data_IF_731708532897
#
_entry.id   IF_731708532897
#
_cell.length_a   1.000
_cell.length_b   1.000
_cell.length_c   1.000
_cell.angle_alpha   90.00
_cell.angle_beta   90.00
_cell.angle_gamma   90.00
#
_symmetry.space_group_name_H-M   'P 1'
#
loop_
_entity.id
_entity.type
_entity.pdbx_description
1 polymer ?
#
# COMPACT_ATOMS: atom_id res chain seq x y z
N UNK A 1 -3.42 29.94 -75.38
CA UNK A 1 -4.17 30.65 -73.54
C UNK A 1 -3.87 29.74 -72.73
N UNK A 2 -2.47 29.82 -72.12
CA UNK A 2 -2.16 28.67 -70.97
C UNK A 2 -2.82 29.23 -70.04
N UNK A 3 -3.52 28.39 -69.52
CA UNK A 3 -4.18 28.28 -68.15
C UNK A 3 -2.61 27.85 -66.62
N UNK A 4 -2.86 28.71 -65.89
CA UNK A 4 -2.19 28.14 -64.79
C UNK A 4 -2.66 28.03 -63.68
N UNK A 5 -2.32 27.13 -63.33
CA UNK A 5 -3.07 26.21 -62.09
C UNK A 5 -2.19 27.28 -60.68
N UNK A 6 -2.74 27.63 -59.79
CA UNK A 6 -2.21 27.79 -58.72
C UNK A 6 -2.08 26.58 -57.51
N UNK A 7 -0.61 26.69 -56.97
CA UNK A 7 0.13 25.56 -56.58
C UNK A 7 -0.77 25.90 -55.06
N UNK A 8 -1.12 24.80 -54.74
CA UNK A 8 -1.76 25.06 -53.44
C UNK A 8 -0.74 24.08 -52.30
N UNK A 9 -0.58 25.24 -51.22
CA UNK A 9 0.40 25.17 -50.45
C UNK A 9 -0.54 24.13 -49.73
N UNK A 10 0.09 22.88 -49.28
CA UNK A 10 -0.04 21.71 -48.33
C UNK A 10 0.35 22.14 -46.71
N UNK A 11 -0.15 23.01 -46.12
CA UNK A 11 -0.11 23.38 -44.38
C UNK A 11 0.48 22.20 -44.23
N UNK A 12 1.38 21.47 -43.64
CA UNK A 12 1.92 20.64 -42.80
C UNK A 12 1.60 21.05 -41.34
N UNK A 13 0.16 20.21 -40.92
CA UNK A 13 0.13 19.91 -39.18
C UNK A 13 1.02 19.96 -39.33
N UNK A 14 1.95 19.95 -38.28
CA UNK A 14 2.27 19.71 -37.04
C UNK A 14 1.37 19.23 -36.00
N UNK A 15 1.34 18.15 -36.60
CA UNK A 15 0.71 17.24 -35.41
C UNK A 15 2.01 17.04 -33.93
N UNK A 16 1.92 18.29 -32.74
CA UNK A 16 2.63 18.22 -31.96
C UNK A 16 2.43 17.06 -30.92
N UNK A 17 2.81 15.76 -31.66
CA UNK A 17 3.43 14.59 -30.38
C UNK A 17 3.72 15.34 -29.06
N UNK A 18 2.35 15.39 -28.65
CA UNK A 18 2.60 15.26 -27.15
C UNK A 18 3.35 14.29 -26.70
N UNK A 19 4.70 14.15 -26.51
CA UNK A 19 5.69 13.24 -26.08
C UNK A 19 5.29 13.36 -24.84
N UNK A 20 5.25 12.55 -23.75
CA UNK A 20 4.81 12.06 -22.54
C UNK A 20 6.20 13.01 -22.11
N UNK A 21 5.76 13.87 -21.44
CA UNK A 21 6.90 14.80 -20.70
C UNK A 21 7.23 14.42 -19.93
N UNK A 22 8.52 13.61 -19.44
CA UNK A 22 9.27 12.70 -17.89
C UNK A 22 9.57 14.78 -18.12
N UNK A 23 8.99 15.10 -16.35
CA UNK A 23 9.37 16.34 -16.22
C UNK A 23 11.18 16.69 -16.38
N UNK A 24 11.54 18.14 -16.94
CA UNK A 24 12.84 18.47 -17.29
C UNK A 24 13.79 17.21 -16.72
N UNK A 25 14.35 16.76 -17.64
CA UNK A 25 15.36 16.04 -17.33
C UNK A 25 16.66 16.85 -17.09
N UNK A 26 17.39 16.88 -16.13
CA UNK A 26 18.84 17.39 -16.33
C UNK A 26 19.87 16.41 -17.08
N UNK A 27 19.80 16.93 -18.21
CA UNK A 27 20.58 15.94 -19.39
C UNK A 27 22.27 16.70 -19.13
N UNK A 28 22.91 17.98 -18.33
CA UNK A 28 24.02 17.89 -18.67
C UNK A 28 24.18 18.94 -16.89
N UNK A 29 25.45 18.74 -16.97
CA UNK A 29 26.19 19.10 -15.39
C UNK A 29 26.20 20.89 -15.77
N UNK A 30 26.11 21.10 -16.63
CA UNK A 30 26.77 22.52 -16.67
C UNK A 30 24.89 23.29 -16.35
N UNK A 31 24.23 22.72 -16.30
CA UNK A 31 22.86 23.40 -15.49
C UNK A 31 22.87 23.59 -13.67
N UNK A 32 23.58 22.77 -13.77
CA UNK A 32 23.82 22.32 -11.89
C UNK A 32 24.52 23.57 -11.42
N UNK A 33 25.74 23.71 -12.64
CA UNK A 33 26.92 24.83 -12.35
C UNK A 33 26.12 26.44 -12.20
N UNK A 34 25.24 26.67 -13.05
CA UNK A 34 24.61 27.72 -14.13
C UNK A 34 23.59 28.53 -13.68
N UNK A 35 22.52 27.36 -12.81
CA UNK A 35 21.39 27.92 -12.53
C UNK A 35 21.14 27.67 -10.71
N UNK A 36 19.97 28.27 -10.55
CA UNK A 36 19.63 27.94 -9.17
C UNK A 36 18.10 27.44 -9.16
N UNK A 37 18.06 26.64 -8.35
CA UNK A 37 16.75 25.79 -7.86
C UNK A 37 16.58 24.53 -7.02
N UNK A 38 15.67 23.71 -7.39
CA UNK A 38 14.97 22.67 -6.46
C UNK A 38 15.15 21.10 -7.17
N UNK A 39 16.18 20.31 -6.98
CA UNK A 39 15.46 19.34 -6.83
C UNK A 39 15.25 18.22 -5.87
N UNK A 40 13.87 17.53 -6.61
CA UNK A 40 12.87 17.07 -5.07
C UNK A 40 12.28 15.65 -5.63
N UNK A 41 12.31 15.02 -4.66
CA UNK A 41 11.23 14.11 -4.32
C UNK A 41 9.94 14.04 -4.02
N UNK A 42 8.74 13.65 -4.70
CA UNK A 42 7.32 14.04 -4.08
C UNK A 42 6.79 12.74 -4.32
N UNK A 43 6.35 12.34 -3.02
CA UNK A 43 5.30 11.17 -2.32
C UNK A 43 4.03 11.54 -1.81
N UNK A 44 3.10 11.07 -2.18
CA UNK A 44 1.67 11.40 -1.97
C UNK A 44 1.40 9.44 -1.46
N UNK A 45 0.90 9.88 -0.44
CA UNK A 45 0.05 8.60 -0.19
C UNK A 45 -1.36 8.71 -1.20
N UNK A 46 -0.89 7.68 -1.43
CA UNK A 46 -2.25 7.13 -2.56
C UNK A 46 -3.57 7.19 -2.26
N UNK A 47 -3.56 8.57 -2.96
CA UNK A 47 -5.53 8.68 -3.08
C UNK A 47 -6.46 7.24 -4.21
N UNK A 48 -7.20 6.93 -4.08
CA UNK A 48 -7.66 6.22 -5.05
C UNK A 48 -8.04 7.27 -6.89
N UNK A 49 -7.52 8.04 -6.85
CA UNK A 49 -7.87 9.07 -7.58
C UNK A 49 -6.28 9.33 -8.57
N UNK A 50 -5.36 8.93 -7.77
CA UNK A 50 -3.86 9.17 -8.14
C UNK A 50 -3.20 8.70 -9.32
N UNK A 51 -3.52 7.13 -9.56
CA UNK A 51 -3.22 6.65 -10.54
C UNK A 51 -3.48 6.89 -12.22
N UNK A 52 -2.79 7.45 -13.10
CA UNK A 52 -2.77 7.78 -14.22
C UNK A 52 -3.09 8.94 -15.02
N UNK A 53 -3.11 10.29 -13.78
CA UNK A 53 -3.52 11.47 -13.67
C UNK A 53 -1.98 12.30 -13.47
N UNK A 54 -1.73 13.51 -14.20
CA UNK A 54 -0.71 14.49 -13.75
C UNK A 54 -0.85 14.75 -12.33
N UNK A 55 0.23 15.10 -11.79
CA UNK A 55 0.16 15.92 -10.15
C UNK A 55 0.90 16.61 -10.41
N UNK A 56 0.34 18.10 -9.88
CA UNK A 56 1.74 19.33 -10.00
C UNK A 56 1.94 19.95 -8.79
N UNK A 57 2.67 20.73 -8.13
CA UNK A 57 2.79 21.34 -6.83
C UNK A 57 3.13 22.68 -7.25
N UNK A 58 2.50 23.83 -6.82
CA UNK A 58 3.15 25.03 -7.02
C UNK A 58 3.49 25.56 -5.97
N UNK A 59 4.96 25.95 -6.11
CA UNK A 59 6.32 26.44 -5.57
C UNK A 59 6.64 27.64 -6.01
N UNK A 60 6.30 28.61 -4.95
CA UNK A 60 6.73 30.44 -5.69
C UNK A 60 5.85 30.76 -6.82
N UNK A 61 6.40 31.08 -7.78
CA UNK A 61 5.87 31.12 -9.16
C UNK A 61 5.60 30.01 -10.02
N UNK A 62 6.52 29.02 -9.47
CA UNK A 62 6.74 28.20 -10.50
C UNK A 62 5.60 26.86 -10.29
N UNK A 63 4.56 26.15 -11.41
CA UNK A 63 3.83 25.10 -11.20
C UNK A 63 4.59 23.61 -11.40
N UNK A 64 5.15 23.33 -10.52
CA UNK A 64 5.97 22.10 -11.03
C UNK A 64 5.24 20.74 -10.91
N UNK A 65 5.73 19.96 -12.62
CA UNK A 65 4.94 18.82 -12.51
C UNK A 65 5.84 17.66 -11.61
N UNK A 66 5.04 17.01 -10.86
CA UNK A 66 5.87 16.23 -9.80
C UNK A 66 5.06 14.84 -9.76
N UNK A 67 4.19 14.28 -10.75
CA UNK A 67 3.82 13.45 -11.26
C UNK A 67 3.18 13.44 -12.36
N UNK A 68 4.44 12.69 -13.64
CA UNK A 68 3.91 12.85 -14.91
C UNK A 68 2.31 11.61 -15.36
N UNK A 69 1.39 11.82 -16.46
CA UNK A 69 0.62 10.81 -16.69
C UNK A 69 1.21 9.37 -16.95
N UNK A 70 0.38 8.68 -16.36
CA UNK A 70 0.68 7.20 -16.84
C UNK A 70 2.27 6.74 -15.58
N UNK A 71 2.44 7.09 -14.68
CA UNK A 71 3.31 6.99 -13.68
C UNK A 71 2.67 5.46 -12.79
N UNK A 72 2.81 4.51 -12.73
CA UNK A 72 2.13 3.93 -11.49
C UNK A 72 3.02 3.96 -10.21
N UNK A 73 4.57 4.95 -10.36
CA UNK A 73 5.56 5.07 -9.34
C UNK A 73 5.08 6.26 -8.62
N UNK A 74 4.39 6.03 -7.27
CA UNK A 74 4.48 6.63 -5.89
C UNK A 74 5.20 7.81 -5.55
N UNK A 75 6.68 7.34 -6.17
CA UNK A 75 7.54 8.28 -5.86
C UNK A 75 8.25 8.48 -7.30
N UNK A 76 8.07 10.02 -7.00
CA UNK A 76 8.54 11.07 -7.93
C UNK A 76 9.52 12.12 -7.63
N UNK A 77 10.94 12.15 -8.85
CA UNK A 77 11.79 13.09 -8.78
C UNK A 77 11.45 13.87 -9.58
N UNK A 78 11.57 15.41 -9.51
CA UNK A 78 11.69 16.49 -10.05
C UNK A 78 12.43 17.10 -10.02
N UNK A 79 12.95 18.32 -10.98
CA UNK A 79 13.77 19.50 -11.53
C UNK A 79 13.14 20.39 -11.64
N UNK A 80 13.64 21.37 -11.30
CA UNK A 80 12.94 22.57 -11.56
C UNK A 80 13.97 23.99 -10.84
N UNK A 81 14.69 24.53 -12.15
CA UNK A 81 15.08 25.94 -11.85
C UNK A 81 14.17 26.63 -11.76
N UNK A 82 14.63 27.48 -10.63
CA UNK A 82 13.90 28.60 -9.67
C UNK A 82 15.11 29.61 -9.55
N UNK A 83 14.17 31.22 -9.41
CA UNK A 83 15.18 31.96 -8.68
C UNK A 83 15.64 32.22 -7.58
N UNK A 84 16.22 32.84 -6.74
CA UNK A 84 17.14 32.51 -5.73
C UNK A 84 15.90 33.07 -4.59
N UNK A 85 16.09 33.02 -3.83
CA UNK A 85 15.22 33.95 -2.44
C UNK A 85 13.97 32.45 -1.84
N UNK A 86 12.84 33.00 -1.20
CA UNK A 86 12.05 32.56 -0.90
C UNK A 86 10.72 32.01 -1.28
N UNK A 87 10.38 30.74 -1.66
CA UNK A 87 9.73 30.44 -2.25
C UNK A 87 8.54 29.76 -1.38
N UNK A 88 7.25 30.15 -1.60
CA UNK A 88 5.94 29.59 -0.85
C UNK A 88 5.60 28.26 -1.36
N UNK A 89 5.55 27.20 -0.56
CA UNK A 89 4.63 26.10 -0.90
C UNK A 89 2.92 26.50 -1.00
N UNK A 90 2.19 26.89 -1.61
CA UNK A 90 1.15 27.38 -2.11
C UNK A 90 0.28 26.35 -2.52
N UNK A 91 0.36 25.17 -3.19
CA UNK A 91 -0.78 24.50 -3.57
C UNK A 91 -0.23 22.76 -3.90
N UNK A 92 -0.90 21.79 -3.40
CA UNK A 92 -0.87 20.71 -4.56
C UNK A 92 -1.98 20.36 -5.16
N UNK A 93 -2.05 19.98 -6.61
CA UNK A 93 -3.10 19.94 -7.42
C UNK A 93 -2.75 18.38 -8.10
N UNK A 94 -4.13 17.84 -7.99
CA UNK A 94 -4.19 16.17 -8.40
C UNK A 94 -5.95 16.27 -9.37
N UNK A 95 -5.88 15.35 -10.40
CA UNK A 95 -7.05 15.32 -10.97
C UNK A 95 -7.70 13.60 -10.42
N UNK A 96 -8.71 13.61 -10.39
CA UNK A 96 -9.37 12.41 -10.29
C UNK A 96 -10.41 12.06 -11.36
N UNK A 97 -10.71 11.63 -12.10
CA UNK A 97 -11.91 10.79 -13.23
C UNK A 97 -11.83 12.52 -14.14
N UNK A 98 -13.20 13.20 -13.62
CA UNK A 98 -13.51 14.25 -14.16
C UNK A 98 -12.94 15.75 -13.12
N UNK A 99 -13.02 15.18 -11.58
CA UNK A 99 -13.04 16.16 -10.79
C UNK A 99 -11.25 16.36 -10.61
N UNK A 100 -10.99 18.14 -10.54
CA UNK A 100 -9.82 18.92 -10.12
C UNK A 100 -9.50 19.20 -9.25
N UNK A 101 -8.84 18.66 -8.13
CA UNK A 101 -8.50 19.01 -6.56
C UNK A 101 -7.55 19.62 -6.27
N UNK A 102 -7.41 20.82 -5.68
CA UNK A 102 -6.47 21.78 -5.14
C UNK A 102 -6.27 21.81 -4.07
N UNK A 103 -5.35 21.23 -3.60
CA UNK A 103 -4.74 21.60 -1.87
C UNK A 103 -4.59 22.35 -1.76
N UNK A 104 -4.44 23.31 -1.07
CA UNK A 104 -3.92 24.59 -0.56
C UNK A 104 -3.59 24.17 0.49
N UNK A 105 -1.99 24.56 0.51
CA UNK A 105 -1.22 24.70 1.26
C UNK A 105 -0.37 25.53 2.39
N UNK A 106 -0.97 26.99 1.67
CA UNK A 106 -0.13 28.52 2.22
C UNK A 106 -2.34 28.95 2.94
N UNK A 107 -2.36 28.08 3.56
CA UNK A 107 -3.39 28.39 4.46
C UNK A 107 -3.42 27.43 5.72
N UNK A 108 -3.28 28.30 6.94
CA UNK A 108 -3.70 27.12 7.91
C UNK A 108 -4.67 26.84 8.16
N UNK A 109 -4.72 25.39 8.29
CA UNK A 109 -6.23 24.75 8.32
C UNK A 109 -5.53 23.60 10.04
N UNK A 110 -6.30 24.20 10.79
CA UNK A 110 -5.94 24.06 12.54
C UNK A 110 -6.33 22.11 12.46
N UNK A 111 -7.25 21.99 11.45
CA UNK A 111 -7.89 20.60 11.47
C UNK A 111 -6.75 19.21 10.70
N UNK A 112 -6.01 20.18 10.49
CA UNK A 112 -5.33 19.07 9.30
C UNK A 112 -3.84 19.75 9.58
N UNK A 113 -3.49 20.64 10.40
CA UNK A 113 -2.15 20.76 11.03
C UNK A 113 -1.42 21.51 9.98
N UNK A 114 -2.22 21.98 8.71
CA UNK A 114 -1.24 22.45 7.84
C UNK A 114 -0.93 24.03 8.12
N UNK A 115 0.63 24.03 8.22
CA UNK A 115 1.43 25.39 8.35
C UNK A 115 1.63 25.85 7.18
N UNK A 116 1.46 26.84 6.67
CA UNK A 116 2.11 27.46 5.41
C UNK A 116 3.62 27.73 5.46
N UNK A 117 4.59 26.89 4.51
CA UNK A 117 5.77 26.56 4.33
C UNK A 117 6.81 27.62 3.42
N UNK A 118 7.93 27.97 3.90
CA UNK A 118 8.23 28.53 2.62
C UNK A 118 9.96 27.43 2.53
N UNK A 119 9.72 27.72 1.12
CA UNK A 119 11.01 26.70 0.74
C UNK A 119 12.16 27.84 0.60
N UNK A 120 13.32 28.00 0.98
CA UNK A 120 14.30 29.03 0.37
C UNK A 120 15.13 28.40 -0.47
N UNK A 121 15.10 28.85 -1.80
CA UNK A 121 16.52 28.82 -3.04
C UNK A 121 17.58 29.28 -2.76
N UNK A 122 18.47 28.59 -2.66
CA UNK A 122 19.65 29.09 -2.50
C UNK A 122 20.24 30.10 -3.48
N UNK A 123 20.96 30.89 -3.08
CA UNK A 123 21.86 31.97 -4.28
C UNK A 123 22.92 31.06 -5.30
N UNK A 124 22.69 30.19 -5.16
CA UNK A 124 23.87 29.74 -6.66
C UNK A 124 23.75 27.64 -6.45
N UNK A 125 23.28 27.18 -7.17
CA UNK A 125 23.32 25.74 -7.78
C UNK A 125 22.01 25.25 -6.97
N UNK A 126 21.74 24.44 -6.70
CA UNK A 126 20.50 23.67 -6.32
C UNK A 126 20.51 23.15 -5.24
N UNK A 127 19.04 23.20 -3.91
CA UNK A 127 19.01 22.35 -2.66
C UNK A 127 18.13 21.49 -2.93
N UNK A 128 18.24 20.19 -2.48
CA UNK A 128 17.17 18.95 -2.15
C UNK A 128 16.17 19.33 -1.85
N UNK A 129 14.44 18.77 -2.15
CA UNK A 129 13.96 18.38 -0.80
C UNK A 129 12.91 17.27 -0.72
N UNK A 130 12.44 16.78 -0.23
CA UNK A 130 11.94 15.60 0.20
C UNK A 130 10.38 16.42 0.87
N UNK A 131 9.54 16.11 -0.56
CA UNK A 131 8.17 16.16 0.20
C UNK A 131 7.23 15.16 0.39
N UNK A 132 6.61 14.73 1.29
CA UNK A 132 5.67 13.44 1.60
C UNK A 132 4.10 14.31 2.16
N UNK A 133 2.67 13.64 1.50
CA UNK A 133 1.40 14.28 2.11
C UNK A 133 1.12 12.87 2.47
N UNK A 134 0.88 12.50 3.53
CA UNK A 134 0.55 11.56 4.71
C UNK A 134 -1.04 12.54 4.83
N UNK A 135 -2.17 11.36 4.89
CA UNK A 135 -3.17 12.13 5.40
C UNK A 135 -3.82 13.86 5.12
N UNK A 136 -3.31 14.24 4.31
CA UNK A 136 -2.91 15.89 4.33
C UNK A 136 -2.32 16.04 5.25
N UNK A 137 -1.24 15.80 5.61
CA UNK A 137 -0.48 16.60 6.24
C UNK A 137 1.27 16.26 5.14
N UNK A 138 1.60 17.90 5.27
CA UNK A 138 3.00 17.85 4.59
C UNK A 138 4.40 17.31 5.49
N UNK A 139 4.73 16.26 4.91
CA UNK A 139 6.21 16.40 5.80
C UNK A 139 7.44 16.46 4.44
N UNK A 140 8.57 16.80 5.63
CA UNK A 140 9.76 17.16 4.71
C UNK A 140 10.77 15.92 5.82
N UNK A 141 11.32 15.30 4.43
CA UNK A 141 12.62 14.39 5.23
C UNK A 141 13.79 14.30 4.73
N UNK A 142 15.11 13.72 4.82
CA UNK A 142 15.87 13.82 4.38
C UNK A 142 16.48 12.82 3.25
N UNK A 143 15.11 11.78 3.46
CA UNK A 143 15.78 10.91 2.33
C UNK A 143 15.63 10.73 0.61
N UNK A 144 17.01 10.75 0.30
CA UNK A 144 17.36 11.30 -1.21
C UNK A 144 17.45 9.85 -1.56
N UNK A 145 17.65 8.68 -1.32
CA UNK A 145 17.68 7.49 -2.06
C UNK A 145 17.00 7.79 -3.70
N UNK A 146 15.94 8.00 -3.57
CA UNK A 146 15.29 8.18 -4.85
C UNK A 146 16.24 9.48 -5.62
N UNK A 147 16.52 10.25 -5.44
CA UNK A 147 17.34 11.46 -6.03
C UNK A 147 18.16 10.86 -6.29
N UNK A 148 19.21 10.24 -5.49
CA UNK A 148 20.45 9.39 -6.12
C UNK A 148 20.09 8.31 -7.34
N UNK A 149 19.18 7.54 -7.36
CA UNK A 149 18.61 6.29 -8.08
C UNK A 149 18.86 7.28 -9.58
N UNK A 150 17.99 8.58 -9.35
CA UNK A 150 17.15 9.36 -10.87
C UNK A 150 18.54 9.51 -11.49
N UNK A 151 19.88 10.33 -10.27
CA UNK A 151 20.83 10.72 -10.93
C UNK A 151 21.81 9.55 -11.84
N UNK A 152 21.96 8.76 -11.19
CA UNK A 152 22.08 7.19 -12.09
C UNK A 152 21.79 7.02 -13.41
N UNK A 153 20.62 7.43 -13.44
CA UNK A 153 19.32 6.91 -14.33
C UNK A 153 19.26 8.05 -15.36
N UNK A 154 20.03 8.94 -15.00
CA UNK A 154 20.16 10.49 -15.88
C UNK A 154 21.43 10.17 -16.21
N UNK A 155 22.77 9.40 -15.86
CA UNK A 155 23.93 9.64 -16.06
C UNK A 155 24.39 10.92 -15.81
N UNK A 156 23.91 11.55 -14.83
CA UNK A 156 24.30 13.16 -14.58
C UNK A 156 25.71 13.15 -13.81
N UNK A 157 27.18 13.60 -14.16
CA UNK A 157 28.36 13.71 -13.40
C UNK A 157 28.16 14.52 -12.29
N UNK A 158 26.86 14.76 -11.37
CA UNK A 158 27.15 15.42 -10.26
C UNK A 158 26.69 14.50 -9.12
N UNK A 159 28.02 14.45 -8.06
CA UNK A 159 27.73 14.01 -6.75
C UNK A 159 26.94 14.39 -6.46
N UNK A 160 25.51 13.54 -6.16
CA UNK A 160 24.35 14.01 -5.53
C UNK A 160 24.21 14.79 -3.74
N UNK A 161 25.43 13.57 -3.61
CA UNK A 161 25.46 13.95 -1.85
C UNK A 161 26.81 15.47 -1.59
N UNK A 162 26.85 16.09 -2.49
CA UNK A 162 27.50 17.49 -2.60
C UNK A 162 26.10 18.47 -2.29
N UNK A 163 25.02 18.39 -2.86
CA UNK A 163 23.81 19.01 -2.96
C UNK A 163 22.98 18.86 -1.74
N UNK A 164 23.09 20.42 -1.07
CA UNK A 164 22.71 20.59 0.39
C UNK A 164 20.60 19.98 0.36
N UNK A 165 19.94 20.29 1.63
CA UNK A 165 18.94 20.06 1.56
C UNK A 165 18.59 21.73 1.63
N UNK A 166 17.31 22.02 0.93
CA UNK A 166 16.71 23.53 0.75
C UNK A 166 16.78 23.68 2.41
N UNK A 167 16.73 24.63 3.31
CA UNK A 167 16.55 25.49 4.09
C UNK A 167 14.45 25.75 3.79
N UNK A 168 14.17 25.09 4.72
CA UNK A 168 12.53 25.39 4.65
C UNK A 168 12.51 25.84 6.26
N UNK A 169 11.23 27.07 6.02
CA UNK A 169 10.59 27.79 7.32
C UNK A 169 9.30 27.67 6.91
N UNK A 170 8.21 27.66 8.43
CA UNK A 170 7.07 27.69 8.55
C UNK A 170 6.60 29.03 8.75
N UNK A 171 5.49 29.61 8.48
CA UNK A 171 5.18 31.34 8.30
C UNK A 171 5.73 31.87 9.64
N UNK A 172 5.66 31.56 10.92
CA UNK A 172 6.08 31.62 12.07
C UNK A 172 7.87 31.82 11.85
N UNK A 173 8.86 32.03 11.42
CA UNK A 173 9.99 31.49 10.65
C UNK A 173 10.76 30.51 12.41
N UNK A 174 10.04 29.79 12.23
CA UNK A 174 10.39 28.60 13.06
C UNK A 174 10.97 27.47 11.95
N UNK A 175 12.42 26.35 11.93
CA UNK A 175 12.54 25.72 11.13
C UNK A 175 11.58 24.36 11.53
N UNK A 176 11.52 23.71 10.12
CA UNK A 176 10.47 22.58 10.12
C UNK A 176 11.41 21.70 10.56
N UNK A 177 11.04 20.88 11.60
CA UNK A 177 11.46 19.60 11.56
C UNK A 177 11.51 18.49 10.76
N UNK A 178 12.95 18.17 9.88
CA UNK A 178 13.27 17.01 8.91
C UNK A 178 12.66 15.40 10.04
N UNK A 179 11.63 14.89 9.22
CA UNK A 179 11.15 13.40 9.63
C UNK A 179 12.37 12.67 9.20
N UNK A 180 13.07 11.51 9.44
CA UNK A 180 13.49 10.75 8.67
C UNK A 180 12.71 9.61 8.52
N UNK A 181 12.71 8.59 7.56
CA UNK A 181 12.24 7.76 6.57
C UNK A 181 11.27 6.96 7.61
N UNK A 182 11.86 6.40 8.57
CA UNK A 182 11.52 5.14 9.67
C UNK A 182 10.77 6.12 10.62
N UNK A 183 11.16 7.07 10.89
CA UNK A 183 10.33 8.01 11.67
C UNK A 183 8.68 7.96 10.68
N UNK A 184 8.94 8.53 9.73
CA UNK A 184 7.56 8.75 9.03
C UNK A 184 7.07 7.41 8.56
N UNK A 185 7.35 6.24 8.38
CA UNK A 185 6.94 4.87 8.25
C UNK A 185 6.47 4.59 9.61
N UNK A 186 7.00 4.93 10.93
CA UNK A 186 6.73 4.57 12.23
C UNK A 186 5.39 5.07 12.44
N UNK A 187 5.57 6.76 12.16
CA UNK A 187 4.13 7.75 12.49
C UNK A 187 2.91 6.94 11.74
N UNK A 188 3.26 6.74 10.28
CA UNK A 188 1.68 5.85 9.40
C UNK A 188 1.72 4.34 9.92
N UNK A 189 2.35 3.49 10.56
CA UNK A 189 2.04 2.31 11.22
C UNK A 189 1.24 2.81 12.35
N UNK A 190 1.56 4.01 13.39
CA UNK A 190 0.87 4.22 14.85
C UNK A 190 -1.10 4.60 14.27
N UNK A 191 -0.81 5.73 12.85
CA UNK A 191 -2.04 6.04 12.40
C UNK A 191 -2.84 4.73 12.05
N UNK A 192 -2.50 3.75 11.36
CA UNK A 192 -3.03 2.43 10.60
C UNK A 192 -3.68 1.75 12.03
N UNK A 193 -2.85 1.43 13.24
CA UNK A 193 -3.04 0.75 14.36
C UNK A 193 -4.48 1.48 14.59
N UNK A 194 -5.00 2.78 15.27
CA UNK A 194 -6.19 3.08 15.34
C UNK A 194 -7.15 3.23 14.25
N UNK A 195 -6.97 3.18 12.74
CA UNK A 195 -7.90 2.83 11.80
C UNK A 195 -7.95 1.46 11.46
N UNK A 196 -7.20 0.75 11.75
CA UNK A 196 -7.40 -1.18 11.99
C UNK A 196 -8.54 -1.42 13.15
N UNK A 197 -8.12 -0.36 14.14
CA UNK A 197 -9.50 -1.11 15.22
C UNK A 197 -10.61 -0.38 15.70
N UNK A 198 -10.41 0.60 14.47
CA UNK A 198 -12.17 1.66 14.38
C UNK A 198 -12.34 1.20 13.08
N UNK A 199 -12.39 0.36 12.31
CA UNK A 199 -12.97 -0.42 10.94
C UNK A 199 -14.31 -0.63 11.45
N UNK A 200 -15.47 0.17 10.57
CA UNK A 200 -16.52 0.07 10.84
C UNK A 200 -17.25 0.08 10.01
N UNK A 201 -18.86 -0.47 9.40
CA UNK A 201 -19.27 -0.94 8.25
C UNK A 201 -19.10 -0.80 6.94
N UNK A 202 -18.58 0.97 6.76
CA UNK A 202 -18.48 1.50 5.90
C UNK A 202 -17.11 0.92 4.98
N UNK A 203 -15.83 0.32 6.03
CA UNK A 203 -14.50 -0.39 5.32
C UNK A 203 -15.16 -1.80 5.29
N UNK A 204 -15.92 -2.69 5.58
CA UNK A 204 -16.07 -4.54 4.55
C UNK A 204 -16.59 -3.85 3.26
N UNK A 205 -15.54 -4.83 3.19
CA UNK A 205 -14.64 -5.61 1.48
C UNK A 205 -15.11 -6.50 0.98
N UNK A 206 -15.38 -6.63 0.19
CA UNK A 206 -15.02 -7.86 -0.45
C UNK A 206 -14.09 -9.27 -0.03
N UNK A 207 -14.15 -10.14 0.64
CA UNK A 207 -13.27 -11.38 1.12
C UNK A 207 -13.76 -12.83 -0.11
N UNK A 208 -12.72 -13.28 0.05
CA UNK A 208 -12.65 -14.61 -1.27
C UNK A 208 -13.63 -15.10 0.02
N UNK A 209 -14.12 -16.54 -0.41
CA UNK A 209 -14.86 -17.80 0.16
C UNK A 209 -14.17 -18.67 -0.17
N UNK A 210 -13.54 -19.69 1.02
CA UNK A 210 -12.84 -20.95 0.73
C UNK A 210 -13.91 -21.93 0.34
N UNK A 211 -14.87 -22.32 -0.56
CA UNK A 211 -15.62 -23.17 -0.71
C UNK A 211 -15.36 -24.07 -1.47
N UNK A 212 -15.40 -25.06 -1.96
CA UNK A 212 -14.77 -26.14 -2.98
C UNK A 212 -14.75 -25.69 -4.38
N UNK A 213 -15.52 -24.89 -4.29
CA UNK A 213 -15.56 -24.39 -6.13
C UNK A 213 -14.55 -23.23 -5.91
N UNK A 214 -14.26 -22.17 -4.54
CA UNK A 214 -12.90 -20.99 -5.05
C UNK A 214 -11.66 -21.45 -5.19
N UNK A 215 -11.27 -20.93 -6.60
CA UNK A 215 -10.06 -20.99 -7.20
C UNK A 215 -9.10 -20.30 -6.86
N UNK A 216 -9.36 -19.34 -5.45
CA UNK A 216 -8.41 -18.54 -4.84
C UNK A 216 -7.95 -19.52 -3.11
N UNK A 217 -8.10 -20.75 -3.25
CA UNK A 217 -7.71 -21.68 -2.49
C UNK A 217 -7.10 -23.05 -3.22
N UNK A 218 -5.96 -23.81 -3.01
CA UNK A 218 -5.49 -25.19 -3.36
C UNK A 218 -6.29 -25.83 -2.08
N UNK A 219 -6.95 -27.31 -3.28
CA UNK A 219 -7.20 -28.76 -2.39
C UNK A 219 -6.13 -29.35 -2.37
N UNK A 220 -6.40 -30.07 -1.37
CA UNK A 220 -5.77 -31.30 -1.65
C UNK A 220 -6.38 -32.59 -2.73
N UNK A 221 -5.71 -33.56 -3.27
CA UNK A 221 -6.12 -34.49 -3.96
C UNK A 221 -7.37 -34.69 -3.80
N UNK A 222 -7.94 -35.19 -2.45
CA UNK A 222 -9.12 -35.76 -2.00
C UNK A 222 -9.93 -34.81 -1.43
N UNK A 223 -9.39 -33.34 -1.19
CA UNK A 223 -10.25 -32.46 -1.16
C UNK A 223 -10.88 -32.38 0.49
N UNK A 224 -9.73 -32.96 1.49
CA UNK A 224 -9.90 -32.94 2.67
C UNK A 224 -9.42 -32.07 3.49
N UNK A 225 -7.85 -31.43 2.67
CA UNK A 225 -7.73 -30.17 3.44
C UNK A 225 -6.94 -29.18 2.00
N UNK A 226 -7.36 -27.83 3.03
CA UNK A 226 -7.06 -26.51 2.46
C UNK A 226 -5.26 -26.16 2.49
N UNK A 227 -4.56 -25.52 1.90
CA UNK A 227 -3.55 -24.75 1.83
C UNK A 227 -3.34 -23.20 1.82
N UNK A 228 -3.08 -23.16 3.49
CA UNK A 228 -2.74 -21.94 3.94
C UNK A 228 -1.32 -21.34 3.93
N UNK A 229 -1.06 -20.10 3.83
CA UNK A 229 0.39 -19.41 4.04
C UNK A 229 -0.10 -18.88 5.33
N UNK A 230 1.36 -19.17 5.97
CA UNK A 230 1.74 -18.30 7.64
C UNK A 230 3.13 -17.75 7.43
N UNK A 231 3.19 -16.70 8.09
CA UNK A 231 4.49 -15.79 8.11
C UNK A 231 4.98 -15.91 9.44
N UNK A 232 6.45 -15.95 9.52
CA UNK A 232 6.67 -16.53 10.93
C UNK A 232 8.28 -16.32 10.95
N UNK A 233 9.28 -16.59 11.76
CA UNK A 233 10.56 -16.52 12.11
C UNK A 233 10.88 -17.61 12.76
N UNK A 234 10.39 -18.86 12.57
CA UNK A 234 10.40 -20.26 13.41
C UNK A 234 10.08 -21.39 12.19
N UNK A 235 12.17 -21.42 11.94
CA UNK A 235 11.69 -22.43 10.64
C UNK A 235 12.19 -23.83 11.07
N UNK A 236 12.17 -24.23 12.37
CA UNK A 236 12.75 -25.44 13.32
C UNK A 236 10.84 -25.96 13.31
N UNK A 237 10.31 -25.01 14.09
CA UNK A 237 8.70 -25.52 14.38
C UNK A 237 7.84 -25.40 12.83
N UNK A 238 8.23 -24.92 11.70
CA UNK A 238 7.95 -25.29 10.17
C UNK A 238 8.51 -25.94 9.55
N UNK A 239 9.62 -26.79 10.05
CA UNK A 239 10.08 -27.99 9.21
C UNK A 239 9.02 -28.60 8.37
N UNK A 240 9.39 -28.79 6.81
CA UNK A 240 8.59 -29.64 5.93
C UNK A 240 8.41 -31.10 6.24
N UNK A 241 7.25 -31.62 5.73
CA UNK A 241 6.61 -32.41 6.32
C UNK A 241 6.41 -33.10 8.00
N UNK A 242 6.66 -31.78 9.11
CA UNK A 242 6.00 -31.65 9.89
C UNK A 242 4.84 -31.26 10.29
N UNK A 243 4.14 -32.10 10.86
CA UNK A 243 2.82 -32.04 11.86
C UNK A 243 2.86 -31.18 13.19
N UNK A 244 1.99 -30.06 13.25
CA UNK A 244 2.36 -29.04 14.37
C UNK A 244 1.00 -28.90 14.51
N UNK A 245 0.80 -29.08 16.06
CA UNK A 245 -0.36 -29.11 17.01
C UNK A 245 -0.52 -27.80 17.79
N UNK A 246 -1.38 -27.47 17.23
CA UNK A 246 -1.57 -25.94 17.57
C UNK A 246 -1.71 -25.75 19.43
N UNK A 247 -2.22 -26.57 20.29
CA UNK A 247 -2.70 -26.51 21.49
C UNK A 247 -4.04 -25.14 21.46
N UNK A 248 -3.32 -24.12 22.35
CA UNK A 248 -4.33 -22.93 23.00
C UNK A 248 -3.98 -21.95 21.99
N UNK A 249 -3.17 -22.01 20.87
CA UNK A 249 -2.63 -21.06 20.13
C UNK A 249 -3.78 -21.34 19.19
N UNK A 250 -3.65 -20.16 18.60
CA UNK A 250 -4.46 -19.94 16.94
C UNK A 250 -3.27 -19.67 16.08
N UNK A 251 -3.37 -20.08 14.42
CA UNK A 251 -2.52 -19.72 13.48
C UNK A 251 -3.02 -18.75 12.36
N UNK A 252 -2.39 -17.80 12.26
CA UNK A 252 -2.76 -16.63 11.55
C UNK A 252 -2.38 -16.78 9.89
N UNK A 253 -3.38 -17.43 9.09
CA UNK A 253 -3.32 -17.62 7.50
C UNK A 253 -4.17 -16.26 6.77
N UNK A 254 -3.24 -16.39 5.37
CA UNK A 254 -4.01 -16.18 4.44
C UNK A 254 -3.99 -17.16 3.29
N UNK A 255 -4.79 -17.34 2.03
CA UNK A 255 -5.06 -18.09 1.08
C UNK A 255 -3.95 -18.14 0.28
N UNK A 256 -3.43 -19.42 -0.34
CA UNK A 256 -2.28 -19.55 -1.12
C UNK A 256 -2.00 -18.34 -2.53
N UNK A 257 -3.76 -19.12 -3.39
CA UNK A 257 -4.08 -18.47 -4.35
C UNK A 257 -4.18 -17.26 -4.61
N UNK A 258 -5.26 -16.73 -3.68
CA UNK A 258 -5.35 -15.17 -3.30
C UNK A 258 -4.33 -14.35 -3.03
N UNK A 259 -2.87 -15.09 -2.35
CA UNK A 259 -1.48 -14.14 -2.33
C UNK A 259 -0.85 -14.02 -3.62
N UNK A 260 -1.33 -15.02 -4.42
CA UNK A 260 -0.35 -15.10 -5.82
C UNK A 260 -0.71 -14.04 -6.74
N UNK A 261 -2.22 -14.28 -6.21
CA UNK A 261 -3.13 -13.13 -7.80
C UNK A 261 -2.69 -12.05 -7.13
N UNK A 262 -2.56 -11.46 -5.99
CA UNK A 262 -2.12 -10.55 -5.39
C UNK A 262 -0.52 -10.08 -5.99
N UNK A 263 0.03 -10.76 -6.14
CA UNK A 263 1.69 -10.87 -6.20
C UNK A 263 1.75 -10.70 -7.97
N UNK A 264 1.25 -11.17 -8.25
CA UNK A 264 0.83 -11.05 -10.14
C UNK A 264 0.64 -9.84 -10.29
N UNK A 265 -0.38 -9.65 -9.72
CA UNK A 265 -0.71 -7.64 -9.92
C UNK A 265 0.14 -7.13 -9.27
N UNK A 266 1.40 -7.11 -8.78
CA UNK A 266 1.95 -5.72 -8.26
C UNK A 266 3.11 -6.10 -7.76
N UNK A 267 3.65 -7.54 -8.51
CA UNK A 267 5.20 -7.57 -8.83
C UNK A 267 5.94 -6.87 -9.53
N UNK A 268 5.60 -5.93 -10.32
CA UNK A 268 6.36 -4.98 -11.16
C UNK A 268 6.33 -3.52 -10.85
N UNK A 269 5.44 -3.20 -9.23
CA UNK A 269 5.45 -2.07 -8.92
C UNK A 269 6.55 -2.28 -7.50
N UNK A 270 6.44 -3.56 -6.93
CA UNK A 270 7.37 -3.02 -5.85
C UNK A 270 8.79 -3.29 -5.85
N UNK A 271 9.00 -2.16 -5.18
CA UNK A 271 10.89 -1.85 -5.68
C UNK A 271 11.37 -2.43 -4.04
N UNK A 272 10.40 -2.83 -2.88
CA UNK A 272 10.77 -3.34 -1.73
C UNK A 272 9.94 -4.45 -1.52
N UNK A 273 10.55 -5.26 -1.19
CA UNK A 273 10.08 -6.34 -0.99
C UNK A 273 9.71 -6.80 0.41
N UNK A 274 10.53 -6.72 1.20
CA UNK A 274 10.25 -6.84 2.89
C UNK A 274 9.27 -5.60 3.60
N UNK A 275 9.36 -4.42 3.13
CA UNK A 275 8.52 -3.49 3.64
C UNK A 275 7.08 -3.59 2.99
N UNK A 276 7.25 -4.27 1.85
CA UNK A 276 5.65 -4.49 1.22
C UNK A 276 4.98 -5.30 1.56
N UNK A 277 5.80 -6.31 2.06
CA UNK A 277 5.15 -7.49 2.90
C UNK A 277 4.47 -7.37 3.87
N UNK A 278 5.37 -6.49 4.90
CA UNK A 278 4.94 -6.12 6.37
C UNK A 278 3.88 -5.05 5.95
N UNK A 279 3.62 -4.22 5.45
CA UNK A 279 2.56 -3.70 4.77
C UNK A 279 1.27 -4.35 4.57
N UNK A 280 1.34 -5.30 3.45
CA UNK A 280 0.26 -6.14 3.05
C UNK A 280 -0.52 -6.79 4.02
N UNK A 281 0.79 -7.18 4.73
CA UNK A 281 0.33 -8.11 5.79
C UNK A 281 -0.34 -7.41 7.12
N UNK A 282 -0.20 -6.25 6.87
CA UNK A 282 -0.37 -5.59 8.76
C UNK A 282 0.48 -5.46 9.70
N UNK A 283 1.75 -5.86 9.18
CA UNK A 283 2.59 -5.57 10.06
C UNK A 283 3.50 -4.74 10.23
N UNK A 284 4.33 -4.51 11.83
CA UNK A 284 5.23 -3.49 11.77
C UNK A 284 6.58 -3.61 11.08
N UNK A 285 7.54 -2.38 10.28
CA UNK A 285 8.53 -2.78 10.01
C UNK A 285 9.67 -3.72 11.22
N UNK A 286 9.33 -3.52 12.35
CA UNK A 286 10.52 -3.39 13.38
C UNK A 286 9.92 -5.24 13.83
N UNK A 287 8.94 -5.72 13.47
CA UNK A 287 8.60 -7.20 13.60
C UNK A 287 10.05 -7.90 12.24
N UNK A 288 10.40 -8.88 13.01
CA UNK A 288 11.03 -9.72 12.24
C UNK A 288 10.34 -10.95 11.72
N UNK A 289 10.27 -10.78 10.12
CA UNK A 289 9.59 -12.28 9.54
C UNK A 289 10.18 -12.39 8.88
N UNK A 290 11.28 -14.04 8.64
CA UNK A 290 12.07 -14.24 7.54
C UNK A 290 11.43 -15.31 6.91
N UNK A 291 10.26 -16.13 7.57
CA UNK A 291 9.76 -17.30 6.31
C UNK A 291 8.52 -17.17 5.90
N UNK A 292 7.86 -17.91 5.51
CA UNK A 292 7.00 -17.96 5.05
C UNK A 292 7.00 -20.00 4.90
N UNK A 293 5.45 -20.18 5.34
CA UNK A 293 5.36 -22.06 5.01
C UNK A 293 3.87 -21.74 4.32
N UNK A 294 3.82 -22.70 3.79
CA UNK A 294 2.69 -23.07 3.02
C UNK A 294 1.87 -24.24 4.07
N UNK A 295 0.64 -24.74 4.61
CA UNK A 295 0.28 -25.42 5.94
C UNK A 295 -0.76 -26.11 5.22
N UNK A 296 -1.43 -27.61 4.69
CA UNK A 296 -2.25 -28.32 5.14
C UNK A 296 -3.34 -28.58 6.33
N UNK A 297 -4.16 -27.73 5.91
CA UNK A 297 -5.10 -27.47 7.51
C UNK A 297 -6.41 -28.65 6.90
N UNK A 298 -7.08 -29.17 7.74
CA UNK A 298 -8.89 -29.35 7.83
C UNK A 298 -9.35 -28.37 7.64
N UNK A 299 -10.12 -27.96 6.93
CA UNK A 299 -11.40 -27.10 6.66
C UNK A 299 -12.28 -26.84 7.73
N UNK A 300 -12.57 -28.01 8.28
CA UNK A 300 -13.40 -27.70 9.84
C UNK A 300 -12.75 -27.13 10.97
N UNK A 301 -11.57 -26.79 10.52
CA UNK A 301 -10.36 -25.92 11.46
C UNK A 301 -10.26 -24.55 11.32
N UNK A 302 -10.85 -24.20 10.36
CA UNK A 302 -10.53 -23.19 9.05
C UNK A 302 -11.44 -21.78 9.41
N UNK A 303 -11.29 -20.92 10.42
CA UNK A 303 -12.79 -20.21 10.35
C UNK A 303 -11.89 -18.78 9.91
N UNK A 304 -12.64 -17.39 9.66
CA UNK A 304 -12.34 -15.64 9.21
C UNK A 304 -12.61 -15.39 10.99
N UNK A 305 -11.23 -14.63 11.17
CA UNK A 305 -10.90 -14.13 12.43
C UNK A 305 -11.87 -12.38 12.45
N UNK A 306 -13.12 -12.64 12.06
CA UNK A 306 -14.19 -11.24 11.91
C UNK A 306 -15.19 -11.59 12.78
N UNK A 307 -15.84 -10.50 13.16
CA UNK A 307 -17.68 -11.05 13.27
C UNK A 307 -18.75 -11.93 12.94
N UNK A 308 -18.36 -11.91 11.35
CA UNK A 308 -18.58 -13.11 10.73
C UNK A 308 -17.57 -14.23 10.26
N UNK A 309 -17.64 -15.18 11.58
CA UNK A 309 -16.30 -16.50 11.65
C UNK A 309 -16.74 -17.47 10.24
N UNK A 310 -17.29 -17.53 9.52
CA UNK A 310 -17.65 -18.45 8.75
C UNK A 310 -16.82 -18.29 7.22
N UNK A 311 -15.82 -19.10 7.19
CA UNK A 311 -14.86 -18.84 5.49
C UNK A 311 -15.39 -18.55 4.32
N UNK A 312 -16.28 -19.31 4.52
CA UNK A 312 -17.47 -19.75 3.14
C UNK A 312 -18.23 -18.43 3.50
N UNK A 313 -18.62 -17.58 4.36
CA UNK A 313 -19.27 -16.63 4.27
C UNK A 313 -19.54 -15.74 2.97
N UNK A 314 -20.49 -15.28 2.93
CA UNK A 314 -20.61 -14.03 1.66
C UNK A 314 -21.41 -12.49 2.33
N UNK A 315 -21.14 -12.74 3.87
CA UNK A 315 -21.56 -11.26 4.23
C UNK A 315 -20.68 -11.31 5.64
N UNK A 316 -20.68 -9.52 5.75
CA UNK A 316 -19.85 -9.45 6.87
C UNK A 316 -20.73 -8.38 7.55
N UNK A 317 -20.33 -8.48 9.43
CA UNK A 317 -21.17 -7.30 9.72
C UNK A 317 -19.64 -6.09 10.67
N UNK A 318 -19.89 -5.61 11.08
CA UNK A 318 -19.02 -4.62 12.05
C UNK A 318 -19.55 -4.91 13.68
N UNK A 319 -20.20 -5.83 13.77
CA UNK A 319 -20.47 -6.18 15.24
C UNK A 319 -21.01 -7.33 15.55
N UNK A 320 -21.01 -8.60 16.74
CA UNK A 320 -21.43 -9.31 16.95
C UNK A 320 -22.88 -9.69 17.42
N UNK A 321 -23.90 -8.09 17.10
CA UNK A 321 -25.22 -8.22 17.31
C UNK A 321 -25.87 -8.39 16.13
N UNK A 322 -27.01 -9.29 16.53
CA UNK A 322 -27.80 -10.25 15.56
C UNK A 322 -29.09 -8.86 14.83
N UNK A 323 -28.53 -7.94 14.78
CA UNK A 323 -29.02 -6.87 13.84
C UNK A 323 -29.07 -6.96 12.10
N UNK A 324 -29.15 -7.72 11.58
CA UNK A 324 -30.12 -8.01 10.21
C UNK A 324 -29.34 -6.64 9.47
N UNK A 325 -29.88 -5.47 10.20
CA UNK A 325 -30.04 -4.17 9.08
C UNK A 325 -28.01 -4.15 9.68
N UNK A 326 -26.85 -4.85 9.59
CA UNK A 326 -25.30 -4.07 9.40
C UNK A 326 -24.91 -5.26 8.58
N UNK A 327 -25.70 -5.78 8.14
CA UNK A 327 -24.61 -7.09 7.22
C UNK A 327 -24.79 -6.79 5.63
N UNK A 328 -23.97 -6.67 5.33
CA UNK A 328 -23.72 -6.44 4.08
C UNK A 328 -22.39 -7.50 3.26
N UNK A 329 -23.27 -7.81 1.68
CA UNK A 329 -22.82 -8.70 0.79
C UNK A 329 -21.13 -8.13 0.42
N UNK A 330 -20.05 -9.56 0.56
CA UNK A 330 -18.73 -8.80 1.07
C UNK A 330 -18.10 -9.82 -0.15
N UNK A 331 -18.98 -10.54 -0.92
CA UNK A 331 -18.22 -11.37 -2.17
C UNK A 331 -18.60 -11.14 -3.52
N UNK A 332 -17.98 -10.96 -4.29
CA UNK A 332 -17.54 -10.67 -5.79
C UNK A 332 -18.15 -12.16 -6.64
N UNK A 333 -18.67 -13.25 -5.19
CA UNK A 333 -18.41 -14.34 -6.25
C UNK A 333 -20.46 -14.76 -5.70
N UNK A 334 -21.12 -15.13 -6.82
CA UNK A 334 -21.93 -15.88 -6.93
C UNK A 334 -22.18 -17.26 -6.91
N UNK A 335 -22.99 -17.24 -5.55
CA UNK A 335 -22.67 -19.19 -5.10
C UNK A 335 -23.30 -20.05 -6.17
N UNK A 336 -23.04 -20.74 -6.92
CA UNK A 336 -23.74 -21.76 -7.94
C UNK A 336 -25.22 -21.94 -7.08
N UNK A 337 -26.38 -21.82 -8.19
CA UNK A 337 -27.33 -21.94 -7.90
C UNK A 337 -27.68 -23.25 -7.34
N UNK A 338 -28.19 -23.37 -5.74
CA UNK A 338 -28.86 -24.54 -5.27
C UNK A 338 -28.69 -25.82 -5.66
N UNK A 339 -27.67 -26.58 -5.57
CA UNK A 339 -27.35 -28.03 -5.43
C UNK A 339 -27.61 -28.23 -4.20
N UNK A 340 -27.99 -29.18 -3.42
CA UNK A 340 -28.28 -29.51 -2.65
C UNK A 340 -27.22 -29.94 -1.18
N UNK A 341 -26.72 -28.54 -0.54
CA UNK A 341 -25.69 -28.37 -0.07
C UNK A 341 -24.68 -29.83 0.54
N UNK A 342 -24.18 -30.53 0.11
CA UNK A 342 -23.55 -31.49 0.73
C UNK A 342 -22.79 -31.15 2.21
N UNK A 343 -22.58 -31.58 3.08
CA UNK A 343 -22.35 -31.34 4.70
C UNK A 343 -21.00 -30.38 4.54
N UNK A 344 -21.09 -29.01 4.13
CA UNK A 344 -20.37 -28.13 4.14
C UNK A 344 -18.30 -28.80 4.98
N UNK A 345 -17.40 -28.84 4.44
CA UNK A 345 -16.31 -29.80 4.83
C UNK A 345 -15.58 -28.64 5.94
N UNK A 346 -15.78 -27.48 6.14
CA UNK A 346 -15.89 -25.96 7.18
C UNK A 346 -16.83 -26.90 8.56
N UNK A 347 -17.75 -27.29 8.80
CA UNK A 347 -18.55 -27.94 9.61
C UNK A 347 -19.47 -26.90 10.33
N UNK A 348 -20.49 -27.13 11.13
CA UNK A 348 -21.10 -26.33 12.11
C UNK A 348 -20.02 -26.13 12.99
N UNK A 349 -20.49 -24.68 13.51
CA UNK A 349 -19.58 -24.20 14.75
C UNK A 349 -20.59 -24.41 16.01
N UNK A 350 -20.35 -24.91 16.88
CA UNK A 350 -21.56 -25.19 18.02
C UNK A 350 -21.38 -23.86 18.94
N UNK A 351 -22.29 -23.91 19.97
CA UNK A 351 -22.51 -22.50 20.71
C UNK A 351 -20.80 -22.37 21.48
N UNK A 352 -20.60 -23.61 21.97
CA UNK A 352 -19.20 -23.59 22.82
C UNK A 352 -18.04 -23.28 21.98
N UNK A 353 -17.99 -23.47 20.89
CA UNK A 353 -17.36 -22.72 20.16
C UNK A 353 -17.39 -21.32 19.91
N UNK A 354 -18.80 -20.74 19.63
CA UNK A 354 -18.93 -19.45 19.79
C UNK A 354 -18.69 -18.48 21.14
N UNK A 355 -18.65 -19.63 21.88
CA UNK A 355 -18.38 -18.68 23.30
C UNK A 355 -16.89 -18.33 23.56
N UNK A 356 -16.12 -19.74 23.21
CA UNK A 356 -14.62 -19.47 22.76
C UNK A 356 -14.20 -18.31 21.77
N UNK A 357 -15.12 -18.28 20.57
CA UNK A 357 -14.40 -17.24 19.71
C UNK A 357 -14.81 -16.03 20.41
N UNK A 358 -15.88 -15.36 20.64
CA UNK A 358 -15.94 -14.34 21.15
C UNK A 358 -15.31 -13.54 22.09
N UNK A 359 -15.08 -14.82 23.24
CA UNK A 359 -13.70 -14.45 24.14
C UNK A 359 -12.42 -13.77 23.76
N UNK A 360 -12.36 -15.11 23.04
CA UNK A 360 -10.72 -14.83 21.86
C UNK A 360 -10.36 -13.68 20.93
N UNK A 361 -11.87 -13.38 20.52
CA UNK A 361 -11.98 -12.24 20.03
C UNK A 361 -11.43 -11.35 20.45
N UNK A 362 -12.46 -10.66 21.61
CA UNK A 362 -12.21 -9.43 22.61
C UNK A 362 -10.95 -9.40 23.32
N UNK A 363 -10.64 -10.55 23.93
CA UNK A 363 -8.78 -10.31 24.28
C UNK A 363 -8.15 -9.75 23.05
N UNK A 364 -7.97 -10.58 21.98
CA UNK A 364 -7.12 -10.38 20.89
C UNK A 364 -7.60 -8.82 20.34
N UNK A 365 -8.70 -8.09 20.66
CA UNK A 365 -8.64 -6.79 20.04
C UNK A 365 -8.29 -6.25 20.91
N UNK A 366 -8.65 -6.04 21.82
CA UNK A 366 -7.73 -5.14 23.38
C UNK A 366 -6.37 -5.68 22.69
N UNK A 367 -5.45 -6.72 22.62
CA UNK A 367 -4.30 -6.68 22.52
C UNK A 367 -3.63 -6.22 21.30
N UNK A 368 -4.36 -5.59 19.90
CA UNK A 368 -4.04 -5.79 18.92
C UNK A 368 -4.53 -3.66 19.09
N UNK A 369 -5.18 -3.35 19.30
CA UNK A 369 -5.82 -2.15 19.89
C UNK A 369 -4.42 -0.96 20.33
N UNK A 370 -3.55 -1.87 21.35
CA UNK A 370 -2.76 -0.81 22.07
C UNK A 370 -1.78 0.04 20.55
N UNK A 371 -1.21 1.27 20.85
CA UNK A 371 0.08 1.54 20.30
C UNK A 371 0.87 0.85 20.40
N UNK A 372 1.30 0.06 21.00
CA UNK A 372 2.88 -0.80 20.74
C UNK A 372 2.30 -1.88 19.92
N UNK A 373 1.44 -1.83 19.39
CA UNK A 373 0.85 -3.29 18.59
C UNK A 373 1.98 -3.69 17.29
N UNK A 374 2.41 -4.71 17.43
CA UNK A 374 3.19 -5.09 16.09
C UNK A 374 2.11 -5.81 14.83
N UNK A 375 0.84 -6.26 14.99
CA UNK A 375 -0.10 -6.54 13.93
C UNK A 375 -1.31 -5.66 14.38
N UNK A 376 -1.84 -5.27 12.63
CA UNK A 376 -2.75 -4.52 12.96
C UNK A 376 -4.25 -5.80 12.61
N UNK A 377 -5.44 -5.27 12.65
CA UNK A 377 -6.45 -5.79 12.92
C UNK A 377 -7.52 -5.72 12.55
N UNK A 378 -8.60 -5.70 11.63
CA UNK A 378 -9.82 -4.93 11.33
C UNK A 378 -10.47 -5.55 11.76
N UNK A 379 -11.05 -6.85 12.23
CA UNK A 379 -12.22 -7.77 12.70
C UNK A 379 -13.12 -8.17 11.42
N UNK A 380 -12.73 -7.59 10.25
CA UNK A 380 -13.43 -7.34 9.17
C UNK A 380 -13.13 -8.64 8.37
N UNK A 381 -12.19 -9.70 8.20
CA UNK A 381 -11.71 -10.83 7.84
C UNK A 381 -10.93 -10.52 6.81
N UNK A 382 -9.81 -9.45 7.20
CA UNK A 382 -8.72 -8.84 5.76
C UNK A 382 -7.71 -8.44 6.72
N UNK A 383 -6.30 -8.72 6.10
CA UNK A 383 -5.12 -7.61 6.56
C UNK A 383 -5.10 -6.75 6.33
N UNK A 384 -4.67 -5.57 7.29
CA UNK A 384 -4.71 -4.00 6.57
C UNK A 384 -3.66 -3.61 5.85
N UNK A 385 -3.87 -3.38 4.90
CA UNK A 385 -2.19 -2.67 3.74
C UNK A 385 -1.92 -1.61 4.51
N UNK A 386 -0.89 -1.07 5.03
CA UNK A 386 -1.13 0.18 5.26
C UNK A 386 0.22 0.89 4.68
N UNK A 387 0.34 0.48 3.20
CA UNK A 387 1.12 1.12 2.11
C UNK A 387 0.96 2.53 2.08
N UNK A 388 -0.37 3.27 2.39
CA UNK A 388 -0.66 4.80 2.43
C UNK A 388 -1.34 4.63 0.77
N UNK A 389 -1.96 3.51 -0.15
CA UNK A 389 -2.56 3.23 -1.10
C UNK A 389 -3.79 2.45 -0.56
N UNK A 390 -4.85 3.55 -1.30
CA UNK A 390 -6.63 3.23 -1.02
C UNK A 390 -6.75 1.75 -2.20
N UNK A 391 -7.34 1.07 -1.99
CA UNK A 391 -7.95 0.50 -0.73
C UNK A 391 -6.99 -0.14 0.64
N UNK A 392 -7.48 0.24 1.81
CA UNK A 392 -6.06 -0.70 2.64
C UNK A 392 -6.66 -1.57 2.44
N UNK A 393 -7.29 -2.63 2.06
CA UNK A 393 -7.26 -4.12 1.53
C UNK A 393 -6.36 -5.02 1.46
N UNK A 394 -6.36 -5.54 2.34
CA UNK A 394 -4.63 -6.46 1.97
C UNK A 394 -5.06 -8.04 1.36
N UNK A 395 -5.00 -8.91 2.00
CA UNK A 395 -5.96 -10.10 1.87
C UNK A 395 -6.74 -10.83 2.83
N UNK A 396 -7.32 -12.07 1.91
CA UNK A 396 -8.69 -12.37 3.58
C UNK A 396 -7.91 -12.99 3.99
N UNK A 397 -7.73 -12.64 5.50
CA UNK A 397 -7.23 -13.83 6.47
C UNK A 397 -8.45 -14.67 6.96
N UNK A 398 -7.62 -15.62 7.77
CA UNK A 398 -8.39 -16.96 8.11
C UNK A 398 -7.13 -16.91 9.13
N UNK A 399 -7.94 -17.68 10.44
CA UNK A 399 -7.02 -18.83 11.58
C UNK A 399 -7.23 -20.37 11.20
N UNK A 400 -6.40 -20.65 11.79
CA UNK A 400 -6.29 -22.22 12.06
C UNK A 400 -6.87 -21.89 13.94
N UNK A 401 -7.91 -22.88 14.03
CA UNK A 401 -8.09 -22.48 15.72
C UNK A 401 -7.33 -23.13 16.57
N UNK A 402 -7.54 -23.09 17.85
CA UNK A 402 -6.76 -23.81 19.05
C UNK A 402 -7.33 -25.69 18.61
N UNK A 403 -6.18 -26.12 19.03
CA UNK A 403 -6.25 -27.80 19.06
C UNK A 403 -5.94 -28.24 17.88
N UNK A 404 -6.14 -27.71 16.95
CA UNK A 404 -6.03 -28.33 15.39
C UNK A 404 -4.48 -28.74 15.00
N UNK A 405 -4.62 -29.44 14.22
CA UNK A 405 -3.33 -30.28 13.63
C UNK A 405 -2.70 -29.43 12.44
N UNK A 406 -2.15 -29.23 12.16
CA UNK A 406 -1.42 -29.13 10.41
C UNK A 406 -0.77 -29.39 9.98
N UNK A 407 -0.47 -30.25 8.74
CA UNK A 407 0.48 -30.35 8.20
C UNK A 407 1.61 -29.55 7.26
N UNK A 408 2.72 -29.00 7.28
CA UNK A 408 3.71 -28.45 6.84
C UNK A 408 3.99 -29.05 5.37
N UNK A 409 3.76 -28.15 4.34
CA UNK A 409 3.88 -28.45 3.05
C UNK A 409 5.58 -28.38 2.79
N UNK A 410 5.78 -26.95 2.61
CA UNK A 410 6.96 -26.61 2.96
C UNK A 410 7.17 -25.07 3.48
N UNK A 411 8.63 -24.73 3.92
CA UNK A 411 9.11 -23.59 4.55
C UNK A 411 10.30 -22.67 3.44
N UNK A 412 9.87 -22.06 3.39
CA UNK A 412 10.77 -20.69 2.16
C UNK A 412 11.50 -19.60 2.98
N UNK A 413 12.37 -19.39 3.09
CA UNK A 413 12.57 -17.81 3.28
C UNK A 413 11.71 -16.72 1.78
N UNK A 414 11.85 -15.44 2.29
CA UNK A 414 10.66 -14.47 1.71
C UNK A 414 11.43 -13.85 -0.25
N UNK A 415 12.46 -14.25 -0.04
CA UNK A 415 12.82 -14.39 -1.32
C UNK A 415 12.57 -15.47 -2.15
N UNK A 416 12.49 -16.76 -1.55
CA UNK A 416 12.29 -18.02 -2.31
C UNK A 416 10.97 -18.33 -2.41
N UNK A 417 10.12 -17.77 -1.10
CA UNK A 417 8.83 -18.06 -1.15
C UNK A 417 7.97 -17.03 -2.53
N UNK A 418 8.49 -15.61 -2.84
CA UNK A 418 8.35 -14.58 -3.97
C UNK A 418 8.47 -15.50 -5.06
N UNK A 419 9.72 -16.10 -5.10
CA UNK A 419 10.10 -16.50 -6.60
C UNK A 419 8.96 -17.93 -6.97
N UNK A 420 8.42 -19.04 -5.45
CA UNK A 420 7.28 -19.68 -5.75
C UNK A 420 5.77 -19.10 -6.19
N UNK A 421 6.04 -17.70 -5.55
CA UNK A 421 4.93 -17.16 -6.30
C UNK A 421 4.70 -16.72 -7.66
N UNK A 422 5.95 -16.50 -8.01
CA UNK A 422 5.95 -16.04 -9.78
C UNK A 422 6.36 -17.34 -10.34
N UNK A 423 6.67 -18.46 -10.31
CA UNK A 423 6.76 -19.77 -10.75
C UNK A 423 4.83 -19.91 -11.20
N UNK A 424 5.02 -20.80 -12.47
CA UNK A 424 3.86 -21.30 -13.02
C UNK A 424 3.42 -22.44 -12.06
N UNK A 425 2.61 -22.95 -12.07
CA UNK A 425 1.79 -24.29 -11.32
C UNK A 425 1.65 -25.03 -12.66
#
# INVERSE_FOLDING_TARGET
>A
MKKIIPLAVLGASLLSLVACTQGPRVTDSETFRTKTGVIGVFRQAATFCSEGHPQTIKLGDSTILVKPTWSNDQDNVFFSPMKPGPATLYSYRYQCWKDEFDLRLDQSDPSRGAVPTTVVIPDSGFCKIVISFVEGDKLFSHDDLLIQEQFEKWNVAVNHASIPYCNIVDNQGGEVSFANKDSLLAESYKAAIQKASTAGSDQIQPLISLDTLSDMVTWNGDRSKILLVVWHNDPERFAEGRTIKLGDEVMWTVADKEFRKWFNQNKGSVRNWSRRLHQLMGYSLDTTLTYFSTVWADPKDVVRPAFVPGPTSNTMRATFADDASEEQSVVSYEPPSEEPAAESPFGKKDEAFMIWFQNWFDETAAKYEKKSSKRLWTRLGYTYDWSQSEPTYGLSEFIVIRDAEVLVNFTKQNKAFLNWLDSEM
#
